data_IF_681909979504
#
_entry.id   IF_681909979504
#
_cell.length_a   1.000
_cell.length_b   1.000
_cell.length_c   1.000
_cell.angle_alpha   90.00
_cell.angle_beta   90.00
_cell.angle_gamma   90.00
#
_symmetry.space_group_name_H-M   'P 1'
#
loop_
_entity.id
_entity.type
_entity.pdbx_description
1 polymer ?
#
# COMPACT_ATOMS: atom_id res chain seq x y z
N UNK A 1 -2.61 -2.86 -18.23
CA UNK A 1 -2.73 -1.96 -17.99
C UNK A 1 -2.95 -2.14 -16.43
N UNK A 2 -2.34 -0.78 -15.93
CA UNK A 2 -1.83 -0.77 -14.41
C UNK A 2 -3.45 -0.95 -13.86
N UNK A 3 -3.59 -2.08 -12.73
CA UNK A 3 -4.69 -1.85 -12.04
C UNK A 3 -4.76 -0.20 -11.21
N UNK A 4 -6.30 0.28 -11.25
CA UNK A 4 -6.50 1.14 -10.21
C UNK A 4 -6.34 0.92 -8.68
N UNK A 5 -5.85 0.34 -8.14
CA UNK A 5 -5.67 -0.52 -6.62
C UNK A 5 -4.63 0.63 -5.83
N UNK A 6 -5.09 0.67 -4.43
CA UNK A 6 -4.43 1.32 -3.83
C UNK A 6 -3.21 0.01 -3.42
N UNK A 7 -2.03 0.86 -3.41
CA UNK A 7 -0.98 -0.18 -3.00
C UNK A 7 -0.18 0.18 -1.60
N UNK A 8 -0.37 -0.85 -0.75
CA UNK A 8 0.44 -0.74 0.59
C UNK A 8 1.25 -1.70 1.24
N UNK A 9 1.76 -1.78 2.24
CA UNK A 9 2.38 -1.80 3.80
C UNK A 9 3.62 -1.77 3.87
N UNK A 10 4.11 -1.13 5.29
CA UNK A 10 5.32 -1.52 5.92
C UNK A 10 4.90 -1.83 7.52
N UNK A 11 5.93 -2.71 7.67
CA UNK A 11 5.25 -3.63 8.68
C UNK A 11 6.51 -3.64 9.79
N UNK A 12 6.45 -3.55 11.01
CA UNK A 12 7.33 -4.00 12.10
C UNK A 12 6.80 -5.26 12.97
N UNK A 13 7.57 -5.95 12.72
CA UNK A 13 7.23 -7.78 13.27
C UNK A 13 8.53 -7.59 14.92
N UNK A 14 7.79 -8.09 15.82
CA UNK A 14 8.38 -8.29 16.95
C UNK A 14 9.72 -9.34 16.33
N UNK A 15 10.87 -9.07 16.97
CA UNK A 15 12.07 -10.19 16.41
C UNK A 15 11.59 -11.34 17.14
N UNK A 16 10.96 -11.70 17.82
CA UNK A 16 10.75 -12.68 18.57
C UNK A 16 9.50 -13.74 17.62
N UNK A 17 8.93 -13.08 16.68
CA UNK A 17 7.66 -14.03 16.03
C UNK A 17 8.43 -14.42 14.87
N UNK A 18 9.67 -13.86 14.32
CA UNK A 18 10.59 -13.93 13.09
C UNK A 18 11.15 -15.06 13.70
N UNK A 19 11.84 -15.06 14.81
CA UNK A 19 12.54 -16.32 14.77
C UNK A 19 12.26 -17.18 15.45
N UNK A 20 11.05 -17.41 15.95
CA UNK A 20 10.55 -19.03 16.31
C UNK A 20 9.27 -19.62 14.96
N UNK A 21 9.16 -18.32 14.40
CA UNK A 21 8.12 -18.74 13.54
C UNK A 21 8.46 -18.06 12.19
N UNK A 22 8.97 -17.98 11.40
CA UNK A 22 9.13 -17.94 9.87
C UNK A 22 8.37 -17.93 9.00
N UNK A 23 7.75 -19.25 9.11
CA UNK A 23 6.66 -19.66 7.95
C UNK A 23 5.30 -18.70 8.55
N UNK A 24 5.48 -18.07 9.35
CA UNK A 24 4.15 -17.40 10.13
C UNK A 24 4.24 -16.12 8.24
N UNK A 25 5.52 -15.84 8.00
CA UNK A 25 5.10 -14.90 6.75
C UNK A 25 4.19 -15.23 6.04
N UNK A 26 4.63 -15.86 5.44
CA UNK A 26 3.57 -17.38 4.58
C UNK A 26 2.47 -16.98 4.71
N UNK A 27 1.95 -17.36 5.72
CA UNK A 27 0.56 -17.48 6.07
C UNK A 27 -0.19 -16.75 6.11
N UNK A 28 0.47 -14.95 6.41
CA UNK A 28 -0.17 -13.92 6.51
C UNK A 28 -0.75 -13.14 4.81
N UNK A 29 0.05 -13.81 4.25
CA UNK A 29 -0.34 -13.76 2.69
C UNK A 29 -2.19 -14.34 2.58
N UNK A 30 -2.19 -15.60 3.02
CA UNK A 30 -2.75 -16.17 2.39
C UNK A 30 -4.45 -15.88 3.37
N UNK A 31 -3.81 -15.00 4.29
CA UNK A 31 -5.16 -14.23 4.89
C UNK A 31 -5.41 -13.09 4.58
N UNK A 32 -4.73 -12.25 4.12
CA UNK A 32 -4.99 -10.93 2.99
C UNK A 32 -5.64 -11.80 1.68
N UNK A 33 -5.61 -12.70 1.07
CA UNK A 33 -6.01 -13.17 0.13
C UNK A 33 -7.25 -13.19 0.05
N UNK A 34 -7.77 -14.22 1.49
CA UNK A 34 -8.85 -14.13 1.65
C UNK A 34 -9.53 -12.64 2.31
N UNK A 35 -8.98 -11.76 2.48
CA UNK A 35 -9.67 -10.28 2.39
C UNK A 35 -9.62 -9.96 1.26
N UNK A 36 -10.03 -10.41 0.26
CA UNK A 36 -10.10 -9.70 -1.06
C UNK A 36 -8.81 -8.95 -1.54
N UNK A 37 -7.53 -8.85 -0.94
CA UNK A 37 -6.36 -8.25 -1.41
C UNK A 37 -5.41 -9.04 -1.70
N UNK A 38 -4.66 -9.04 -2.43
CA UNK A 38 -3.17 -10.03 -2.83
C UNK A 38 -1.89 -9.34 -2.54
N UNK A 39 -0.76 -10.10 -1.91
CA UNK A 39 0.84 -9.62 -1.84
C UNK A 39 1.10 -9.46 -3.55
N UNK A 40 1.39 -8.85 -3.61
CA UNK A 40 2.15 -8.44 -5.22
C UNK A 40 3.48 -8.82 -5.06
N UNK A 41 4.31 -8.34 -3.79
CA UNK A 41 5.91 -8.61 -3.86
C UNK A 41 5.95 -8.10 -2.00
N UNK A 42 7.41 -8.53 -1.21
CA UNK A 42 7.25 -8.48 0.08
C UNK A 42 8.77 -7.98 0.04
N UNK A 43 9.25 -7.67 1.23
CA UNK A 43 10.72 -7.48 1.06
C UNK A 43 11.18 -7.36 2.67
N UNK A 44 12.01 -8.09 3.13
CA UNK A 44 12.91 -7.59 4.75
C UNK A 44 13.71 -6.51 4.30
N UNK A 45 13.41 -5.56 5.58
CA UNK A 45 13.94 -4.31 5.40
C UNK A 45 15.64 -4.03 6.34
N UNK A 46 16.33 -3.49 6.49
CA UNK A 46 17.10 -3.19 7.43
C UNK A 46 16.79 -1.48 7.23
N UNK A 47 16.20 -1.01 8.51
CA UNK A 47 16.11 0.31 8.80
C UNK A 47 15.32 0.67 9.29
N UNK A 48 14.34 1.77 9.86
CA UNK A 48 13.00 2.19 10.53
C UNK A 48 12.05 1.03 10.10
N UNK A 49 11.56 -0.06 9.49
CA UNK A 49 10.71 -1.12 9.29
C UNK A 49 11.67 -2.54 9.31
N UNK A 50 11.09 -3.61 9.45
CA UNK A 50 11.83 -4.66 8.90
C UNK A 50 11.09 -5.47 7.88
N UNK A 51 9.81 -4.84 7.68
CA UNK A 51 9.17 -5.77 6.42
C UNK A 51 8.64 -4.53 5.28
N UNK A 52 8.84 -4.38 4.22
CA UNK A 52 7.71 -3.98 3.23
C UNK A 52 7.15 -5.04 2.16
N UNK A 53 5.71 -4.50 2.83
CA UNK A 53 4.79 -5.55 1.49
C UNK A 53 4.09 -4.69 0.61
N UNK A 54 3.90 -5.00 -0.88
CA UNK A 54 3.32 -4.11 -1.61
C UNK A 54 2.08 -5.18 -1.82
N UNK A 55 0.99 -4.44 -1.54
CA UNK A 55 -0.39 -5.71 -1.78
C UNK A 55 -1.35 -4.76 -2.95
N UNK A 56 -1.51 -5.33 -3.61
CA UNK A 56 -2.96 -4.73 -4.20
C UNK A 56 -4.09 -5.17 -3.75
N UNK A 57 -5.32 -4.07 -3.79
CA UNK A 57 -6.56 -4.22 -3.19
C UNK A 57 -7.75 -3.59 -4.29
N UNK A 58 -8.87 -3.63 -3.73
CA UNK A 58 -10.17 -3.07 -4.70
C UNK A 58 -10.64 -1.96 -4.61
N UNK A 59 -10.05 -1.46 -3.45
CA UNK A 59 -10.45 -0.45 -2.67
C UNK A 59 -9.82 0.13 -1.27
N UNK A 60 -9.26 1.18 -0.57
CA UNK A 60 -9.17 1.65 0.45
C UNK A 60 -9.88 1.19 1.90
N UNK A 61 -10.72 0.91 1.46
CA UNK A 61 -11.56 -0.08 2.72
C UNK A 61 -11.33 -1.58 2.69
N UNK A 62 -10.92 -2.23 1.85
CA UNK A 62 -10.41 -3.44 1.72
C UNK A 62 -9.10 -3.32 2.46
N UNK A 63 -8.10 -2.65 2.20
CA UNK A 63 -6.83 -1.98 2.97
C UNK A 63 -6.86 -1.81 4.58
N UNK A 64 -7.73 -1.28 4.52
CA UNK A 64 -8.24 -0.90 6.23
C UNK A 64 -8.28 -1.85 7.17
N UNK A 65 -9.42 -3.12 6.13
CA UNK A 65 -9.92 -4.04 7.00
C UNK A 65 -8.80 -5.52 7.24
N UNK A 66 -7.70 -5.10 5.96
CA UNK A 66 -6.20 -5.92 6.09
C UNK A 66 -5.29 -5.52 7.40
N UNK A 67 -5.49 -4.03 7.58
CA UNK A 67 -4.67 -3.00 8.47
C UNK A 67 -5.22 -3.95 9.95
N UNK A 68 -6.14 -3.16 10.34
CA UNK A 68 -6.80 -3.65 11.49
C UNK A 68 -6.61 -5.78 11.98
N UNK A 69 -6.94 -6.12 10.93
CA UNK A 69 -6.60 -7.57 11.37
C UNK A 69 -5.33 -7.63 11.39
N UNK A 70 -4.76 -7.54 10.55
CA UNK A 70 -2.86 -7.18 11.18
C UNK A 70 -2.62 -7.00 12.41
N UNK A 71 -3.03 -5.82 12.57
CA UNK A 71 -2.57 -5.06 13.94
C UNK A 71 -3.32 -5.46 15.24
N UNK A 72 -4.49 -5.94 15.00
CA UNK A 72 -5.18 -7.01 16.26
C UNK A 72 -4.56 -8.34 16.99
N UNK A 73 -3.46 -8.83 15.82
CA UNK A 73 -2.83 -9.88 16.19
C UNK A 73 -1.95 -9.38 17.30
N UNK A 74 -1.52 -7.93 17.67
CA UNK A 74 -0.57 -7.98 18.41
C UNK A 74 0.85 -7.86 18.78
N UNK A 75 1.49 -8.61 17.26
CA UNK A 75 2.63 -8.97 16.97
C UNK A 75 3.32 -8.29 16.26
N UNK A 76 2.78 -7.24 15.48
CA UNK A 76 2.85 -6.30 14.58
C UNK A 76 2.72 -4.88 14.33
N UNK A 77 2.89 -3.71 13.83
CA UNK A 77 3.13 -2.59 14.13
C UNK A 77 2.45 -2.18 12.55
N UNK A 78 1.68 -1.84 12.25
CA UNK A 78 1.11 -1.57 10.68
C UNK A 78 1.08 -0.27 10.38
N UNK A 79 1.85 0.50 9.40
CA UNK A 79 1.85 1.36 8.41
C UNK A 79 1.12 1.09 6.75
N UNK A 80 0.29 1.18 6.32
CA UNK A 80 -0.57 2.47 6.22
C UNK A 80 -0.75 3.93 5.31
N UNK A 81 0.42 3.66 4.08
CA UNK A 81 0.37 4.32 3.18
C UNK A 81 -0.02 4.11 1.61
N UNK A 82 -1.47 4.64 1.01
CA UNK A 82 -1.76 4.39 -0.11
C UNK A 82 -0.85 5.06 -1.26
N UNK A 83 -0.39 4.49 -2.14
CA UNK A 83 0.07 4.46 -3.48
C UNK A 83 -0.52 4.88 -4.86
N UNK A 84 0.04 5.54 -5.18
CA UNK A 84 -0.99 6.12 -6.90
C UNK A 84 0.58 5.64 -7.98
N UNK A 85 -0.32 5.01 -9.55
CA UNK A 85 0.75 5.27 -10.12
C UNK A 85 1.38 6.83 -10.56
N UNK A 86 2.61 6.45 -10.34
CA UNK A 86 3.50 7.94 -10.82
C UNK A 86 2.91 8.90 -12.31
N UNK A 87 2.88 7.54 -12.96
CA UNK A 87 2.14 8.56 -14.63
C UNK A 87 0.64 9.29 -14.45
N UNK A 88 0.15 8.48 -13.35
CA UNK A 88 -1.41 9.30 -12.61
C UNK A 88 -1.62 10.65 -11.70
N UNK A 89 -0.15 10.61 -11.21
CA UNK A 89 0.25 11.61 -10.64
C UNK A 89 0.71 12.92 -11.42
N UNK A 90 1.50 12.45 -12.14
CA UNK A 90 1.93 13.41 -12.99
C UNK A 90 1.07 14.28 -14.10
N UNK A 91 0.36 13.43 -14.91
CA UNK A 91 -0.89 13.99 -15.27
C UNK A 91 -2.09 14.60 -14.37
N UNK A 92 -2.27 14.44 -13.51
CA UNK A 92 -3.02 15.57 -12.69
C UNK A 92 -2.39 16.55 -12.04
N UNK A 93 -1.00 16.50 -12.04
CA UNK A 93 0.23 18.01 -11.27
C UNK A 93 0.39 18.89 -12.47
N UNK A 94 0.12 17.98 -13.69
CA UNK A 94 0.02 19.01 -15.16
C UNK A 94 -1.24 19.75 -15.45
N UNK A 95 -2.12 19.30 -14.92
CA UNK A 95 -3.64 20.20 -15.14
C UNK A 95 -3.85 21.03 -14.60
N UNK A 96 -2.95 21.01 -13.29
CA UNK A 96 -3.15 22.25 -12.12
C UNK A 96 -2.63 23.49 -12.58
N UNK A 97 -1.66 23.30 -13.65
CA UNK A 97 -0.26 24.66 -13.71
C UNK A 97 -0.93 25.50 -15.00
N UNK A 98 -2.01 25.23 -15.92
CA UNK A 98 -2.23 26.50 -16.92
C UNK A 98 -3.19 27.53 -16.05
N UNK A 99 -2.58 28.52 -16.04
CA UNK A 99 -3.70 30.12 -16.37
C UNK A 99 -3.51 29.88 -17.72
N UNK A 100 -4.75 29.84 -18.26
CA UNK A 100 -5.38 30.01 -19.44
C UNK A 100 -6.80 29.67 -19.34
N UNK A 101 -7.35 31.23 -19.15
CA UNK A 101 -8.65 31.60 -19.55
C UNK A 101 -8.23 32.12 -20.74
N UNK A 102 -9.70 31.64 -21.43
CA UNK A 102 -9.83 32.44 -23.48
C UNK A 102 -9.16 33.60 -23.52
N UNK A 103 -8.53 34.04 -24.66
CA UNK A 103 -7.83 35.11 -24.23
C UNK A 103 -8.98 35.35 -25.19
N UNK A 104 -9.39 36.52 -24.90
CA UNK A 104 -10.72 37.24 -25.42
C UNK A 104 -10.06 38.19 -26.97
N UNK A 105 -9.98 37.55 -28.04
CA UNK A 105 -9.70 38.74 -28.83
C UNK A 105 -10.58 39.65 -29.61
N UNK A 106 -10.18 41.05 -29.56
CA UNK A 106 -10.58 41.96 -29.42
C UNK A 106 -11.20 41.72 -31.05
N UNK A 107 -12.85 42.58 -31.28
CA UNK A 107 -13.12 42.54 -32.50
C UNK A 107 -14.40 43.24 -32.07
#
# INVERSE_FOLDING_TARGET
MVPERAYEINDKIFPETVTHNPERIEEVNREIENMGAYVIAQYACLGQYDFISLIEAPDNEAIARVSIELGARGTIQVMTLPAMPVQQFIEQMVRTGEPGGPKEDGG
#
